data_IF_405518571253
#
_entry.id   IF_405518571253
#
_cell.length_a   1.000
_cell.length_b   1.000
_cell.length_c   1.000
_cell.angle_alpha   90.00
_cell.angle_beta   90.00
_cell.angle_gamma   90.00
#
_symmetry.space_group_name_H-M   'P 1'
#
loop_
_entity.id
_entity.type
_entity.pdbx_description
1 polymer ?
#
# COMPACT_ATOMS: atom_id res chain seq x y z
N UNK A 1 70.16 -34.52 -15.74
CA UNK A 1 68.74 -34.38 -15.12
C UNK A 1 67.85 -33.36 -14.42
N UNK A 2 66.99 -32.43 -14.84
CA UNK A 2 66.26 -31.17 -14.02
C UNK A 2 65.52 -31.91 -13.98
N UNK A 3 64.90 -31.97 -12.33
CA UNK A 3 63.08 -31.94 -12.33
C UNK A 3 62.76 -30.39 -11.93
N UNK A 4 61.38 -30.07 -12.80
CA UNK A 4 60.54 -28.80 -13.06
C UNK A 4 59.50 -29.59 -12.00
N UNK A 5 59.53 -29.06 -10.75
CA UNK A 5 57.89 -28.71 -9.84
C UNK A 5 57.72 -28.12 -10.19
N UNK A 6 56.34 -28.27 -10.98
CA UNK A 6 54.94 -27.68 -11.32
C UNK A 6 54.35 -27.61 -9.99
N UNK A 7 54.03 -26.24 -9.08
CA UNK A 7 53.65 -25.60 -8.27
C UNK A 7 52.11 -25.41 -8.75
N UNK A 8 50.93 -26.28 -8.86
CA UNK A 8 49.62 -26.13 -8.54
C UNK A 8 48.71 -24.82 -7.83
N UNK A 9 48.59 -24.04 -8.18
CA UNK A 9 47.53 -23.15 -7.25
C UNK A 9 46.43 -23.17 -7.83
N UNK A 10 45.91 -24.06 -6.45
CA UNK A 10 44.50 -24.30 -6.19
C UNK A 10 43.60 -22.93 -6.12
N UNK A 11 43.11 -22.46 -6.91
CA UNK A 11 42.10 -20.98 -6.86
C UNK A 11 40.60 -21.29 -5.93
N UNK A 12 40.54 -21.64 -4.90
CA UNK A 12 39.12 -21.85 -4.40
C UNK A 12 38.32 -21.09 -4.73
N UNK A 13 37.60 -20.82 -5.91
CA UNK A 13 36.27 -19.80 -5.93
C UNK A 13 35.40 -20.38 -4.36
N UNK A 14 35.57 -19.05 -3.43
CA UNK A 14 34.53 -18.84 -2.51
C UNK A 14 33.40 -18.38 -3.16
N UNK A 15 32.44 -19.07 -3.46
CA UNK A 15 30.98 -18.55 -3.62
C UNK A 15 30.66 -18.36 -2.30
N UNK A 16 30.29 -16.83 -2.21
CA UNK A 16 29.45 -16.16 -1.43
C UNK A 16 27.74 -16.25 -1.67
N UNK A 17 27.27 -16.99 -1.18
CA UNK A 17 25.68 -17.21 -1.27
C UNK A 17 25.37 -15.85 -0.65
N UNK A 18 24.76 -15.29 -0.68
CA UNK A 18 23.82 -13.74 -0.54
C UNK A 18 22.65 -14.72 0.17
N UNK A 19 22.89 -14.98 1.52
CA UNK A 19 21.93 -15.28 2.41
C UNK A 19 20.71 -14.44 1.97
N UNK A 20 19.50 -14.70 1.34
CA UNK A 20 18.35 -13.70 1.98
C UNK A 20 17.80 -12.91 2.72
N UNK A 21 18.09 -12.20 3.46
CA UNK A 21 17.82 -11.54 4.13
C UNK A 21 15.96 -11.12 5.07
N UNK A 22 15.68 -11.95 5.70
CA UNK A 22 14.67 -12.32 6.52
C UNK A 22 14.40 -10.20 6.83
N UNK A 23 12.64 -9.79 5.82
CA UNK A 23 12.39 -8.95 6.41
C UNK A 23 12.05 -8.96 7.87
N UNK A 24 12.14 -8.10 8.51
CA UNK A 24 11.30 -7.31 9.98
C UNK A 24 10.01 -6.93 9.82
N UNK A 25 9.23 -7.14 10.66
CA UNK A 25 7.70 -6.91 10.73
C UNK A 25 7.57 -5.49 9.87
N UNK A 26 8.14 -4.54 10.30
CA UNK A 26 8.27 -3.08 10.48
C UNK A 26 8.49 -3.32 8.38
N UNK A 27 9.79 -3.44 8.26
CA UNK A 27 10.29 -3.50 6.92
C UNK A 27 8.99 -4.11 6.00
N UNK A 28 8.62 -5.58 6.42
CA UNK A 28 7.28 -6.46 5.43
C UNK A 28 6.68 -4.80 5.50
N UNK A 29 5.60 -4.90 5.82
CA UNK A 29 4.82 -4.04 6.06
C UNK A 29 4.63 -2.74 5.42
N UNK A 30 6.12 -1.98 5.77
CA UNK A 30 6.41 -0.85 4.80
C UNK A 30 6.36 -1.02 3.13
N UNK A 31 7.17 -2.21 2.46
CA UNK A 31 7.03 -2.72 1.59
C UNK A 31 5.83 -3.22 1.03
N UNK A 32 5.01 -3.92 1.70
CA UNK A 32 3.57 -4.23 1.34
C UNK A 32 2.74 -2.98 1.53
N UNK A 33 2.93 -1.58 1.90
CA UNK A 33 1.97 -0.75 1.75
C UNK A 33 2.53 0.26 0.83
N UNK A 34 3.50 0.08 0.56
CA UNK A 34 4.16 0.93 -0.71
C UNK A 34 4.26 0.16 -1.61
N UNK A 35 4.11 -1.01 -2.54
CA UNK A 35 3.35 -2.13 -3.48
C UNK A 35 2.04 -1.32 -3.93
N UNK A 36 1.01 -1.48 -2.81
CA UNK A 36 -0.24 -1.19 -2.87
C UNK A 36 -0.59 0.17 -2.95
N UNK A 37 0.55 1.30 -2.84
CA UNK A 37 0.36 3.32 -2.95
C UNK A 37 0.52 2.94 -4.83
N UNK A 38 1.68 1.96 -5.33
CA UNK A 38 1.97 2.17 -6.48
C UNK A 38 0.75 1.56 -7.51
N UNK A 39 0.44 0.35 -6.55
CA UNK A 39 -1.38 -0.33 -7.51
C UNK A 39 -2.32 0.76 -7.51
N UNK A 40 -2.29 1.35 -6.41
CA UNK A 40 -3.54 2.05 -6.43
C UNK A 40 -3.21 3.52 -6.75
N UNK A 41 -2.10 4.40 -6.91
CA UNK A 41 -1.98 5.48 -7.61
C UNK A 41 -2.13 4.92 -9.39
N UNK A 42 -1.77 4.07 -10.16
CA UNK A 42 -2.07 3.83 -11.30
C UNK A 42 -3.24 3.63 -11.93
N UNK A 43 -3.93 2.33 -11.58
CA UNK A 43 -5.37 2.02 -11.56
C UNK A 43 -6.26 3.57 -11.26
N UNK A 44 -6.00 4.70 -10.19
CA UNK A 44 -7.19 5.51 -10.24
C UNK A 44 -6.53 6.32 -11.32
N UNK A 45 -4.82 6.95 -11.49
CA UNK A 45 -4.90 7.42 -13.00
C UNK A 45 -5.35 6.59 -13.98
N UNK A 46 -5.54 5.51 -14.20
CA UNK A 46 -6.17 4.80 -15.77
C UNK A 46 -7.43 5.93 -16.27
N UNK A 47 -8.41 5.35 -15.11
CA UNK A 47 -9.83 6.10 -15.39
C UNK A 47 -9.53 7.46 -15.89
N UNK A 48 -10.23 8.11 -17.32
CA UNK A 48 -9.83 9.39 -17.66
C UNK A 48 -11.03 10.60 -17.17
N UNK A 49 -10.36 11.63 -17.45
CA UNK A 49 -11.61 12.87 -16.11
C UNK A 49 -12.74 12.51 -16.34
N UNK A 50 -12.96 12.58 -18.04
CA UNK A 50 -14.98 12.37 -18.39
C UNK A 50 -15.39 11.67 -17.55
N UNK A 51 -15.05 10.71 -17.44
CA UNK A 51 -15.45 9.14 -16.51
C UNK A 51 -15.05 8.69 -15.36
N UNK A 52 -14.52 9.95 -14.63
CA UNK A 52 -14.21 10.05 -13.40
C UNK A 52 -15.01 9.85 -12.25
N UNK A 53 -16.58 10.70 -12.83
CA UNK A 53 -17.69 10.30 -12.26
C UNK A 53 -18.34 9.17 -12.66
N UNK A 54 -18.34 8.30 -13.46
CA UNK A 54 -18.92 6.72 -13.71
C UNK A 54 -19.24 6.17 -12.72
N UNK A 55 -20.48 5.49 -12.53
CA UNK A 55 -21.54 5.02 -11.80
C UNK A 55 -22.00 3.49 -12.26
N UNK A 56 -21.52 2.31 -11.84
CA UNK A 56 -21.97 1.06 -12.14
C UNK A 56 -23.37 1.01 -12.17
N UNK A 57 -24.07 1.63 -10.72
CA UNK A 57 -25.29 1.18 -10.49
C UNK A 57 -25.40 2.54 -9.44
N UNK A 58 -26.66 2.58 -9.38
CA UNK A 58 -26.85 3.55 -8.60
C UNK A 58 -26.97 3.72 -7.36
N UNK A 59 -26.80 2.75 -6.61
CA UNK A 59 -26.37 2.66 -4.72
C UNK A 59 -25.01 2.53 -5.04
N UNK A 60 -24.14 2.30 -5.87
CA UNK A 60 -22.38 2.19 -5.39
C UNK A 60 -21.94 3.66 -5.72
N UNK A 61 -21.14 4.02 -5.03
CA UNK A 61 -20.10 5.00 -5.37
C UNK A 61 -19.71 5.12 -6.74
N UNK A 62 -19.37 5.97 -7.16
CA UNK A 62 -19.12 6.61 -8.42
C UNK A 62 -17.16 6.28 -7.81
N UNK A 63 -16.28 6.40 -9.52
CA UNK A 63 -15.11 6.37 -9.19
C UNK A 63 -14.11 6.81 -8.38
N UNK A 64 -14.68 8.28 -8.48
CA UNK A 64 -13.84 9.59 -7.90
C UNK A 64 -14.21 9.03 -6.08
N UNK A 65 -15.79 8.90 -6.16
CA UNK A 65 -15.62 8.50 -4.56
C UNK A 65 -15.59 7.00 -4.23
N UNK A 66 -14.96 5.83 -5.10
CA UNK A 66 -14.06 5.02 -4.86
C UNK A 66 -12.69 5.58 -4.03
N UNK A 67 -12.19 6.28 -4.90
CA UNK A 67 -10.73 6.59 -4.56
C UNK A 67 -10.74 7.69 -3.71
N UNK A 68 -12.08 8.79 -3.13
CA UNK A 68 -11.74 9.26 -1.62
C UNK A 68 -12.24 8.88 -0.38
N UNK A 69 -13.20 6.98 -0.92
CA UNK A 69 -13.25 6.41 0.10
C UNK A 69 -11.85 5.24 0.50
N UNK A 70 -11.12 5.46 -0.21
CA UNK A 70 -9.46 4.55 0.04
C UNK A 70 -8.94 5.70 0.99
N UNK A 71 -8.94 7.30 0.36
CA UNK A 71 -8.31 8.58 0.98
C UNK A 71 -8.81 7.94 2.47
N UNK A 72 -10.12 8.11 2.96
CA UNK A 72 -10.84 8.05 3.69
C UNK A 72 -10.12 7.13 5.12
N UNK A 73 -10.37 5.69 4.58
CA UNK A 73 -9.90 4.39 5.51
C UNK A 73 -8.20 4.58 5.54
N UNK A 74 -7.48 4.85 4.71
CA UNK A 74 -5.91 5.12 4.96
C UNK A 74 -5.96 5.94 5.99
N UNK A 75 -6.30 7.44 5.84
CA UNK A 75 -6.02 8.37 7.05
C UNK A 75 -6.18 8.02 8.27
N UNK A 76 -8.12 7.03 8.32
CA UNK A 76 -8.16 6.56 9.62
C UNK A 76 -7.65 5.83 10.28
N UNK A 77 -7.45 4.73 9.58
CA UNK A 77 -6.62 3.50 10.09
C UNK A 77 -5.18 3.80 10.80
N UNK A 78 -4.33 4.26 9.60
CA UNK A 78 -3.28 5.09 10.33
C UNK A 78 -2.95 6.33 11.90
N UNK A 79 -4.16 6.80 11.66
CA UNK A 79 -4.52 7.55 12.95
C UNK A 79 -4.83 6.74 14.33
N UNK A 80 -4.71 5.20 13.85
CA UNK A 80 -5.28 4.02 14.99
C UNK A 80 -3.84 3.94 15.58
N UNK A 81 -2.96 4.05 15.00
CA UNK A 81 -1.56 3.74 15.51
C UNK A 81 -0.58 4.25 16.51
N UNK A 82 -1.61 5.49 16.67
CA UNK A 82 -1.22 6.43 17.79
C UNK A 82 0.03 6.97 17.75
N UNK A 83 0.60 7.45 16.41
CA UNK A 83 1.84 8.46 16.02
C UNK A 83 1.32 9.95 16.27
N UNK A 84 2.34 10.55 16.28
CA UNK A 84 2.59 11.92 16.28
C UNK A 84 2.79 12.67 15.46
N UNK A 85 2.44 11.80 14.24
CA UNK A 85 2.24 12.62 12.62
C UNK A 85 1.47 13.43 12.42
N UNK A 86 1.51 14.61 11.86
CA UNK A 86 -0.44 15.29 11.90
C UNK A 86 -0.63 14.46 10.38
N UNK A 87 -2.00 13.95 10.37
CA UNK A 87 -2.81 13.52 9.13
C UNK A 87 -2.79 14.39 8.25
N UNK A 88 -2.59 13.68 7.06
CA UNK A 88 -2.98 15.05 5.95
C UNK A 88 -4.79 15.16 6.23
N UNK A 89 -4.95 16.25 5.48
CA UNK A 89 -6.15 16.70 5.21
C UNK A 89 -6.86 16.20 4.05
N UNK A 90 -7.86 15.81 3.83
CA UNK A 90 -9.05 15.74 2.63
C UNK A 90 -10.46 15.68 2.48
N UNK A 91 -10.95 16.07 1.53
CA UNK A 91 -12.14 16.65 1.17
C UNK A 91 -13.12 15.23 0.81
N UNK A 92 -14.44 14.75 1.26
CA UNK A 92 -14.76 13.99 0.79
C UNK A 92 -15.77 14.28 -0.54
N UNK A 93 -16.22 15.51 -0.79
CA UNK A 93 -16.79 16.34 -1.48
C UNK A 93 -15.82 16.84 -2.71
N UNK A 94 -14.48 16.49 -3.14
CA UNK A 94 -13.78 16.63 -4.08
C UNK A 94 -14.10 16.17 -5.35
N UNK A 95 -14.48 16.87 -6.17
CA UNK A 95 -15.00 15.82 -7.63
C UNK A 95 -13.83 16.07 -8.92
N UNK A 96 -12.87 16.84 -8.28
CA UNK A 96 -11.76 17.20 -9.76
C UNK A 96 -10.72 15.64 -9.55
N UNK A 97 -10.49 15.12 -10.61
CA UNK A 97 -9.62 13.73 -10.61
C UNK A 97 -8.27 14.69 -9.91
N UNK A 98 -7.72 15.28 -10.62
CA UNK A 98 -6.56 15.83 -10.13
C UNK A 98 -6.14 16.23 -8.65
N UNK A 99 -7.22 16.70 -7.96
CA UNK A 99 -7.27 16.90 -6.29
C UNK A 99 -7.12 15.95 -6.17
N UNK A 100 -8.49 14.66 -6.26
CA UNK A 100 -8.59 13.38 -6.00
C UNK A 100 -7.23 12.77 -5.37
N UNK A 101 -6.05 12.47 -6.69
CA UNK A 101 -5.12 11.73 -6.82
C UNK A 101 -4.14 12.33 -6.13
N UNK A 102 -4.31 13.65 -6.10
CA UNK A 102 -3.50 14.69 -4.53
C UNK A 102 -3.67 13.92 -3.02
N UNK A 103 -4.97 13.52 -3.09
CA UNK A 103 -5.17 13.53 -1.39
C UNK A 103 -4.80 11.85 -1.75
N UNK A 104 -4.93 11.25 -2.36
CA UNK A 104 -4.52 9.53 -2.88
C UNK A 104 -3.24 9.32 -2.07
N UNK A 105 -2.46 10.23 -2.85
CA UNK A 105 -1.00 9.89 -2.92
C UNK A 105 -0.71 10.60 -1.46
N UNK A 106 -0.98 11.40 -1.01
CA UNK A 106 -0.93 11.92 0.74
C UNK A 106 -1.19 11.06 1.82
N UNK A 107 -2.22 10.26 1.48
CA UNK A 107 -3.13 9.75 2.20
C UNK A 107 -2.38 7.92 2.29
N UNK A 108 -1.29 7.86 1.53
CA UNK A 108 -0.57 6.97 1.39
C UNK A 108 0.62 7.28 1.91
N UNK A 109 1.47 8.29 1.44
CA UNK A 109 2.71 9.05 1.88
C UNK A 109 2.42 9.22 3.88
N UNK A 110 1.41 9.24 4.36
CA UNK A 110 1.21 9.26 5.58
C UNK A 110 1.67 7.70 6.51
N UNK A 111 0.86 6.58 6.02
CA UNK A 111 1.54 5.35 6.46
C UNK A 111 3.31 5.35 6.81
N UNK A 112 4.13 5.10 5.73
CA UNK A 112 5.59 5.38 6.05
C UNK A 112 5.96 6.36 6.88
N UNK A 113 5.12 7.94 7.06
CA UNK A 113 5.87 8.82 7.97
C UNK A 113 5.46 8.22 9.01
N UNK A 114 4.23 7.42 9.54
CA UNK A 114 3.91 6.95 10.77
C UNK A 114 4.76 5.54 11.10
N UNK A 115 4.59 4.58 10.15
CA UNK A 115 5.40 3.41 10.47
C UNK A 115 6.81 3.78 10.69
N UNK A 116 7.51 4.06 9.96
CA UNK A 116 9.24 4.06 10.02
C UNK A 116 9.28 5.01 11.27
N UNK A 117 8.44 5.11 12.43
CA UNK A 117 8.97 5.35 13.37
C UNK A 117 9.06 4.74 14.22
N UNK A 118 7.90 2.93 13.91
CA UNK A 118 7.56 2.22 14.73
C UNK A 118 8.88 1.10 14.81
N UNK A 119 9.26 0.49 16.11
CA UNK A 119 9.74 -0.98 16.18
C UNK A 119 8.77 -2.44 15.79
N UNK A 120 9.37 -3.08 15.74
CA UNK A 120 8.29 -4.38 15.73
C UNK A 120 7.73 -4.83 16.39
N UNK A 121 8.34 -4.37 18.21
CA UNK A 121 6.97 -4.38 19.29
C UNK A 121 5.70 -3.08 19.62
N UNK A 122 6.78 -1.93 18.52
CA UNK A 122 5.27 -1.09 19.24
C UNK A 122 4.40 -1.65 18.04
N UNK A 123 4.55 -2.34 16.70
CA UNK A 123 3.57 -3.17 15.61
C UNK A 123 2.65 -4.15 16.09
N UNK A 124 3.35 -4.64 17.08
CA UNK A 124 2.62 -5.54 18.20
C UNK A 124 2.14 -4.96 19.35
N UNK A 125 2.17 -3.81 19.75
CA UNK A 125 1.70 -3.05 20.68
C UNK A 125 0.04 -3.16 20.19
N UNK A 126 -0.88 -2.49 21.35
CA UNK A 126 -2.44 -2.52 21.20
C UNK A 126 -2.36 -1.08 20.48
N UNK A 127 -3.17 -1.26 19.38
CA UNK A 127 -3.95 0.16 18.56
C UNK A 127 -4.85 1.06 19.65
N UNK A 128 -4.60 2.25 18.77
CA UNK A 128 -5.87 3.11 19.80
C UNK A 128 -7.21 2.63 19.14
N UNK A 129 -7.95 2.22 19.78
CA UNK A 129 -9.75 1.92 19.22
C UNK A 129 -10.33 2.71 20.17
N UNK A 130 -11.81 3.23 19.67
CA UNK A 130 -12.77 3.41 20.35
C UNK A 130 -13.22 2.56 21.21
N UNK A 131 -13.80 2.89 22.25
CA UNK A 131 -14.73 2.56 23.12
C UNK A 131 -15.97 1.53 22.17
N UNK A 132 -16.18 0.07 21.94
CA UNK A 132 -17.03 0.05 21.01
C UNK A 132 -16.46 -0.66 19.86
N UNK A 133 -15.26 -0.07 19.30
CA UNK A 133 -15.02 -0.13 18.14
C UNK A 133 -15.08 -2.07 17.62
N UNK A 134 -16.15 -2.62 17.23
CA UNK A 134 -16.38 -3.72 16.32
C UNK A 134 -15.58 -4.71 15.51
N UNK A 135 -14.63 -3.54 14.77
CA UNK A 135 -13.65 -4.37 13.72
C UNK A 135 -12.17 -3.91 14.59
N UNK A 136 -11.80 -3.31 15.37
CA UNK A 136 -10.67 -3.02 15.54
C UNK A 136 -10.29 -3.27 17.28
N UNK A 137 -11.40 -3.47 17.87
CA UNK A 137 -11.14 -3.23 19.36
C UNK A 137 -10.28 -4.38 19.52
N UNK A 138 -9.50 -4.30 20.27
CA UNK A 138 -8.47 -5.45 21.29
C UNK A 138 -7.32 -5.73 19.93
N UNK A 139 -6.85 -4.66 18.67
CA UNK A 139 -6.43 -5.50 17.79
C UNK A 139 -4.79 -4.42 18.45
N UNK A 140 -3.69 -5.23 17.86
CA UNK A 140 -2.76 -4.47 17.75
C UNK A 140 -1.89 -3.73 16.22
N UNK A 141 -1.15 -2.79 16.02
CA UNK A 141 -1.09 -1.98 15.10
C UNK A 141 -1.20 -2.25 13.57
N UNK A 142 -0.11 -3.68 14.10
CA UNK A 142 -0.16 -4.51 12.44
C UNK A 142 -1.57 -5.08 11.91
N UNK A 143 -2.29 -5.66 12.57
CA UNK A 143 -3.45 -5.71 12.52
C UNK A 143 -4.23 -4.74 11.64
N UNK A 144 -4.27 -3.20 12.11
CA UNK A 144 -4.78 -2.29 11.90
C UNK A 144 -4.59 -2.03 10.48
N UNK A 145 -3.32 -2.11 10.22
CA UNK A 145 -2.53 -1.67 8.75
C UNK A 145 -3.20 -2.97 7.81
N UNK A 146 -2.94 -3.75 8.30
CA UNK A 146 -3.22 -5.21 7.47
C UNK A 146 -4.37 -5.18 6.89
N UNK A 147 -5.44 -4.73 7.45
CA UNK A 147 -6.79 -4.79 7.88
C UNK A 147 -7.24 -3.21 6.55
N UNK A 148 -6.69 -2.27 7.15
CA UNK A 148 -6.68 -1.53 5.90
C UNK A 148 -6.34 -1.90 4.42
N UNK A 149 -5.03 -2.63 4.43
CA UNK A 149 -4.39 -3.19 2.84
C UNK A 149 -5.42 -4.01 2.21
N UNK A 150 -6.13 -5.13 3.27
CA UNK A 150 -6.97 -5.43 2.79
C UNK A 150 -8.75 -4.96 1.88
N UNK A 151 -9.11 -3.63 2.80
CA UNK A 151 -9.93 -3.17 2.46
C UNK A 151 -9.92 -3.08 1.09
N UNK A 152 -8.51 -1.66 1.23
CA UNK A 152 -7.88 -1.45 -0.03
C UNK A 152 -7.80 -2.05 -1.03
N UNK A 153 -7.50 -3.28 -1.18
CA UNK A 153 -7.79 -4.36 -2.39
C UNK A 153 -9.12 -5.01 -2.75
N UNK A 154 -9.71 -4.74 -1.61
CA UNK A 154 -11.27 -4.76 -1.98
C UNK A 154 -11.83 -4.12 -3.10
N UNK A 155 -11.74 -2.78 -2.73
CA UNK A 155 -11.85 -1.59 -3.45
C UNK A 155 -11.33 -1.54 -4.84
N UNK A 156 -9.68 -1.84 -4.92
CA UNK A 156 -8.75 -2.03 -5.78
C UNK A 156 -9.63 -3.00 -6.80
N UNK A 157 -10.53 -4.11 -6.07
CA UNK A 157 -10.70 -5.22 -7.25
C UNK A 157 -12.26 -4.53 -7.92
N UNK A 158 -13.05 -3.70 -6.92
CA UNK A 158 -14.10 -2.96 -7.78
C UNK A 158 -13.57 -2.29 -8.83
N UNK A 159 -13.01 -0.70 -8.80
CA UNK A 159 -11.99 -0.47 -9.70
C UNK A 159 -12.13 -0.59 -10.80
N UNK A 160 -11.22 -2.00 -10.74
CA UNK A 160 -10.88 -2.41 -11.96
C UNK A 160 -12.02 -3.44 -12.96
N UNK A 161 -13.64 -3.51 -11.74
CA UNK A 161 -14.78 -3.36 -12.84
C UNK A 161 -14.63 -2.30 -13.17
N UNK A 162 -14.87 -0.94 -13.17
CA UNK A 162 -15.57 0.30 -13.69
C UNK A 162 -14.25 0.40 -14.69
N UNK A 163 -13.29 0.24 -14.83
CA UNK A 163 -12.21 0.32 -15.91
C UNK A 163 -12.82 -0.17 -17.28
N UNK A 164 -13.08 -1.84 -16.74
CA UNK A 164 -13.24 -2.38 -17.94
C UNK A 164 -14.96 -2.15 -18.45
N UNK A 165 -16.18 -1.08 -17.34
CA UNK A 165 -17.13 -1.22 -18.20
C UNK A 165 -17.05 0.12 -18.79
N UNK A 166 -15.66 0.79 -18.73
CA UNK A 166 -15.31 1.80 -19.49
C UNK A 166 -14.49 1.61 -20.72
N UNK A 167 -14.26 -0.06 -20.87
CA UNK A 167 -13.89 -0.52 -22.17
C UNK A 167 -12.55 -0.31 -22.31
N UNK A 168 -11.75 0.11 -20.75
CA UNK A 168 -10.02 0.33 -19.99
C UNK A 168 -9.63 -0.58 -19.49
N UNK A 169 -8.33 -1.16 -20.48
CA UNK A 169 -7.80 -2.45 -19.72
C UNK A 169 -7.07 -1.89 -18.48
N UNK A 170 -7.21 -2.91 -17.14
CA UNK A 170 -6.71 -2.07 -15.80
C UNK A 170 -5.09 -2.28 -16.24
N UNK A 171 -4.24 -1.38 -15.15
CA UNK A 171 -3.02 -1.37 -15.66
C UNK A 171 -2.27 -3.08 -15.24
N UNK A 172 -2.24 -3.77 -14.27
CA UNK A 172 -2.11 -4.67 -14.02
C UNK A 172 -2.61 -5.85 -15.05
N UNK A 173 -3.54 -5.41 -15.71
CA UNK A 173 -3.84 -6.51 -16.95
C UNK A 173 -2.89 -6.40 -18.49
N UNK A 174 -2.67 -5.44 -18.31
CA UNK A 174 -1.37 -4.71 -19.78
C UNK A 174 -0.28 -5.70 -19.94
N UNK A 175 -0.02 -5.99 -21.03
CA UNK A 175 1.14 -6.67 -21.38
C UNK A 175 2.31 -5.85 -21.31
N UNK A 176 3.68 -5.99 -21.10
CA UNK A 176 4.35 -5.76 -21.37
C UNK A 176 4.80 -5.56 -22.93
#
# INVERSE_FOLDING_TARGET
>A
MRFVLGLCLLLGVVTVSAQEQVLSLQQGTLRDWTMQKDTMMKISAAMPEETFGFKPTPPQRNFGEQVLHVVEANVNQINRLGAKVPAPAYNMEETRKAEILKMLEASFDYGPAVLQSMSDNDLLASAVSGRGDRFMGGSNRVRVVYFDMGHTWDIYGQMVVYLRLNGITPPASQRP
#
